data_IF_445886485361
#
_entry.id   IF_445886485361
#
_cell.length_a   1.000
_cell.length_b   1.000
_cell.length_c   1.000
_cell.angle_alpha   90.00
_cell.angle_beta   90.00
_cell.angle_gamma   90.00
#
_symmetry.space_group_name_H-M   'P 1'
#
loop_
_entity.id
_entity.type
_entity.pdbx_description
1 polymer ?
#
# COMPACT_ATOMS: atom_id res chain seq x y z
N UNK A 1 3.07 73.51 -15.99
CA UNK A 1 3.63 72.95 -17.44
C UNK A 1 3.64 71.45 -17.45
N UNK A 2 5.51 70.93 -17.09
CA UNK A 2 5.62 70.10 -16.84
C UNK A 2 5.04 68.31 -16.13
N UNK A 3 4.12 69.32 -15.24
CA UNK A 3 3.26 68.18 -14.59
C UNK A 3 2.38 68.14 -15.13
N UNK A 4 1.02 69.00 -15.83
CA UNK A 4 -0.02 68.71 -16.69
C UNK A 4 0.21 68.32 -17.67
N UNK A 5 1.32 68.25 -18.40
CA UNK A 5 2.24 67.10 -19.96
C UNK A 5 2.01 66.53 -19.45
N UNK A 6 2.66 65.83 -18.36
CA UNK A 6 2.92 64.30 -18.14
C UNK A 6 1.22 63.86 -17.05
N UNK A 7 1.00 64.69 -16.59
CA UNK A 7 -0.38 63.76 -16.38
C UNK A 7 -1.58 63.32 -17.56
N UNK A 8 -1.81 64.37 -18.78
CA UNK A 8 -2.17 64.05 -19.88
C UNK A 8 -1.55 62.92 -20.85
N UNK A 9 0.01 62.85 -20.60
CA UNK A 9 0.40 61.86 -21.60
C UNK A 9 0.58 60.52 -21.14
N UNK A 10 0.96 60.46 -19.39
CA UNK A 10 1.40 59.13 -19.29
C UNK A 10 0.33 58.50 -18.52
N UNK A 11 -0.58 59.31 -17.89
CA UNK A 11 -1.67 59.02 -17.12
C UNK A 11 -2.71 57.64 -17.98
N UNK A 12 -3.00 57.99 -19.14
CA UNK A 12 -3.61 57.17 -20.24
C UNK A 12 -2.89 55.55 -20.69
N UNK A 13 -1.40 56.03 -20.30
CA UNK A 13 -0.48 54.96 -20.76
C UNK A 13 -0.37 54.13 -19.62
N UNK A 14 -0.45 54.47 -18.65
CA UNK A 14 -0.11 53.44 -17.27
C UNK A 14 -1.57 53.26 -16.86
N UNK A 15 -2.88 53.37 -17.30
CA UNK A 15 -4.40 53.01 -17.12
C UNK A 15 -4.51 52.11 -18.13
N UNK A 16 -3.98 52.01 -19.28
CA UNK A 16 -3.98 51.25 -20.30
C UNK A 16 -3.14 49.71 -20.32
N UNK A 17 -1.66 50.23 -19.58
CA UNK A 17 -0.86 49.16 -19.24
C UNK A 17 -1.03 48.32 -18.23
N UNK A 18 -2.26 48.84 -16.65
CA UNK A 18 -2.71 48.26 -15.92
C UNK A 18 -3.46 47.34 -16.23
N UNK A 19 -4.55 47.77 -17.48
CA UNK A 19 -5.91 47.12 -18.39
C UNK A 19 -5.51 45.77 -18.76
N UNK A 20 -4.51 46.24 -19.45
CA UNK A 20 -4.15 44.69 -20.63
C UNK A 20 -2.98 43.83 -18.93
N UNK A 21 -2.39 44.06 -18.27
CA UNK A 21 -1.92 43.55 -17.30
C UNK A 21 -3.28 42.71 -16.42
N UNK A 22 -4.05 43.14 -16.14
CA UNK A 22 -5.02 42.71 -15.44
C UNK A 22 -6.31 41.68 -17.24
N UNK A 23 -6.54 42.50 -17.86
CA UNK A 23 -6.73 40.96 -18.93
C UNK A 23 -5.61 39.96 -19.10
N UNK A 24 -4.76 39.96 -19.12
CA UNK A 24 -3.19 38.73 -19.54
C UNK A 24 -3.80 38.16 -18.13
N UNK A 25 -3.96 38.28 -16.99
CA UNK A 25 -4.02 37.61 -15.76
C UNK A 25 -5.54 36.73 -15.84
N UNK A 26 -6.42 37.80 -16.35
CA UNK A 26 -7.74 37.31 -15.89
C UNK A 26 -8.00 35.96 -17.25
N UNK A 27 -6.88 36.29 -18.59
CA UNK A 27 -6.91 34.96 -19.23
C UNK A 27 -5.74 33.88 -19.28
N UNK A 28 -4.93 34.18 -18.27
CA UNK A 28 -4.00 33.33 -17.79
C UNK A 28 -5.01 32.38 -16.67
N UNK A 29 -5.75 32.85 -15.86
CA UNK A 29 -6.78 32.06 -14.95
C UNK A 29 -7.56 31.34 -15.67
N UNK A 30 -8.03 31.57 -16.66
CA UNK A 30 -9.62 31.13 -17.31
C UNK A 30 -8.52 29.63 -18.19
N UNK A 31 -7.14 29.89 -18.72
CA UNK A 31 -5.98 28.71 -18.98
C UNK A 31 -6.16 27.90 -17.88
N UNK A 32 -5.94 28.25 -16.98
CA UNK A 32 -5.76 27.42 -15.84
C UNK A 32 -6.76 26.70 -15.48
N UNK A 33 -8.00 27.06 -15.67
CA UNK A 33 -9.20 26.50 -15.01
C UNK A 33 -9.66 25.11 -16.44
N UNK A 34 -9.45 25.91 -17.69
CA UNK A 34 -9.59 24.77 -18.84
C UNK A 34 -8.64 23.84 -18.24
N UNK A 35 -7.10 24.12 -18.25
CA UNK A 35 -6.14 23.08 -17.87
C UNK A 35 -6.60 22.02 -16.81
N UNK A 36 -6.98 22.62 -15.68
CA UNK A 36 -7.83 21.76 -14.39
C UNK A 36 -8.82 20.76 -14.85
N UNK A 37 -10.01 21.42 -15.79
CA UNK A 37 -10.87 20.69 -16.35
C UNK A 37 -10.21 19.29 -17.12
N UNK A 38 -8.90 20.30 -18.04
CA UNK A 38 -8.43 18.92 -18.81
C UNK A 38 -7.71 17.91 -18.15
N UNK A 39 -7.22 17.80 -16.66
CA UNK A 39 -6.74 17.20 -16.27
C UNK A 39 -7.46 16.04 -15.76
N UNK A 40 -8.58 16.69 -14.93
CA UNK A 40 -9.44 15.99 -14.60
C UNK A 40 -10.53 15.03 -15.34
N UNK A 41 -10.18 14.97 -16.62
CA UNK A 41 -10.87 14.24 -17.65
C UNK A 41 -9.63 12.92 -18.04
N UNK A 42 -8.38 13.08 -17.82
CA UNK A 42 -8.01 11.88 -17.99
C UNK A 42 -8.15 10.86 -17.48
N UNK A 43 -8.32 10.15 -16.46
CA UNK A 43 -8.57 9.21 -15.51
C UNK A 43 -9.75 8.40 -16.35
N UNK A 44 -10.71 8.99 -16.66
CA UNK A 44 -11.57 8.33 -18.20
C UNK A 44 -10.88 8.17 -19.47
N UNK A 45 -9.72 8.41 -20.59
CA UNK A 45 -9.17 7.81 -21.23
C UNK A 45 -8.93 6.74 -20.55
N UNK A 46 -9.12 5.92 -22.14
CA UNK A 46 -9.01 4.44 -21.83
C UNK A 46 -7.69 3.84 -23.26
N UNK A 47 -7.50 5.38 -23.49
CA UNK A 47 -6.04 4.94 -24.42
C UNK A 47 -4.71 5.69 -23.96
N UNK A 48 -4.55 5.83 -22.50
CA UNK A 48 -3.51 6.00 -22.34
C UNK A 48 -2.53 4.86 -22.00
N UNK A 49 -1.61 5.08 -23.06
CA UNK A 49 -0.85 3.43 -22.51
C UNK A 49 0.19 4.06 -21.31
N UNK A 50 -0.03 3.19 -20.23
CA UNK A 50 0.34 2.75 -18.82
C UNK A 50 -0.03 3.26 -17.91
N UNK A 51 -1.21 4.70 -18.55
CA UNK A 51 -1.88 5.04 -17.29
C UNK A 51 -3.05 4.20 -16.34
N UNK A 52 -3.21 4.78 -15.22
CA UNK A 52 -3.73 4.55 -14.10
C UNK A 52 -5.49 5.24 -14.39
N UNK A 53 -6.40 4.43 -15.55
CA UNK A 53 -7.87 5.13 -15.79
C UNK A 53 -8.73 4.73 -14.45
N UNK A 54 -9.90 5.64 -14.62
CA UNK A 54 -10.90 5.25 -13.08
C UNK A 54 -11.51 3.99 -13.58
N UNK A 55 -11.52 3.67 -14.56
CA UNK A 55 -12.21 2.14 -15.22
C UNK A 55 -11.27 1.13 -14.76
N UNK A 56 -11.41 0.34 -14.56
CA UNK A 56 -10.68 -1.44 -14.48
C UNK A 56 -9.98 -1.09 -12.68
N UNK A 57 -10.24 -0.17 -11.89
CA UNK A 57 -9.60 -0.45 -10.68
C UNK A 57 -10.35 -1.16 -10.02
N UNK A 58 -8.98 -2.09 -9.17
CA UNK A 58 -9.67 -3.45 -8.28
C UNK A 58 -9.15 -2.68 -6.50
N UNK A 59 -10.05 -3.38 -5.57
CA UNK A 59 -10.45 -3.39 -4.97
C UNK A 59 -9.75 -4.96 -4.22
N UNK A 60 -8.92 -4.78 -2.92
CA UNK A 60 -9.32 -6.47 -2.28
C UNK A 60 -10.02 -6.19 -0.78
N UNK A 61 -10.94 -7.06 -0.39
CA UNK A 61 -11.03 -7.14 0.91
C UNK A 61 -11.03 -8.87 1.01
N UNK A 62 -10.37 -8.92 2.69
CA UNK A 62 -10.45 -9.90 3.43
C UNK A 62 -11.81 -10.58 3.89
N UNK A 63 -12.32 -11.65 3.81
CA UNK A 63 -13.03 -12.17 5.29
C UNK A 63 -12.41 -13.43 5.96
N UNK A 64 -12.68 -13.21 7.18
CA UNK A 64 -11.60 -13.77 8.15
C UNK A 64 -10.44 -13.39 8.51
N UNK A 65 -9.42 -13.25 9.63
CA UNK A 65 -8.42 -12.81 10.38
C UNK A 65 -7.22 -13.78 10.56
N UNK A 66 -7.52 -15.15 9.55
CA UNK A 66 -6.18 -15.88 9.59
C UNK A 66 -5.09 -15.54 8.91
N UNK A 67 -5.38 -14.48 7.61
CA UNK A 67 -4.81 -14.07 6.83
C UNK A 67 -4.93 -12.43 6.43
N UNK A 68 -3.44 -11.67 6.47
CA UNK A 68 -3.46 -10.17 5.70
C UNK A 68 -2.73 -10.78 4.25
N UNK A 69 -3.64 -10.05 3.11
CA UNK A 69 -2.57 -9.78 1.94
C UNK A 69 -1.96 -8.36 1.52
N UNK A 70 -0.83 -8.86 1.02
CA UNK A 70 -0.42 -7.58 0.30
C UNK A 70 -0.47 -7.98 -1.31
N UNK A 71 -0.03 -7.03 -2.37
CA UNK A 71 -0.13 -7.45 -3.82
C UNK A 71 0.88 -6.06 -4.35
N UNK A 72 1.80 -6.40 -5.22
CA UNK A 72 2.68 -5.53 -5.12
C UNK A 72 2.35 -4.61 -6.53
N UNK A 73 1.51 -5.33 -7.33
CA UNK A 73 0.35 -4.03 -8.36
C UNK A 73 -1.34 -5.08 -8.09
N UNK A 74 -2.04 -4.65 -7.24
CA UNK A 74 -3.34 -4.94 -7.12
C UNK A 74 -4.16 -4.98 -8.25
N UNK A 75 -4.29 -4.06 -9.72
CA UNK A 75 -4.66 -3.99 -10.82
C UNK A 75 -4.14 -4.85 -11.59
N UNK A 76 -2.91 -5.65 -11.64
CA UNK A 76 -2.64 -6.72 -12.42
C UNK A 76 -3.28 -7.83 -12.11
N UNK A 77 -3.67 -8.45 -10.70
CA UNK A 77 -4.25 -9.62 -10.46
C UNK A 77 -5.63 -9.23 -10.81
N UNK A 78 -6.21 -10.79 -11.07
CA UNK A 78 -7.33 -11.26 -11.68
C UNK A 78 -8.34 -11.07 -10.63
N UNK A 79 -9.77 -10.73 -11.00
CA UNK A 79 -11.02 -10.71 -10.19
C UNK A 79 -11.29 -12.38 -10.11
N UNK A 80 -11.83 -12.56 -8.25
CA UNK A 80 -12.30 -13.60 -7.91
C UNK A 80 -11.97 -13.68 -6.66
N UNK A 81 -12.20 -14.90 -5.76
CA UNK A 81 -11.99 -15.13 -4.53
C UNK A 81 -10.97 -16.38 -4.40
N UNK A 82 -10.28 -16.13 -3.30
CA UNK A 82 -9.16 -16.34 -3.17
C UNK A 82 -9.33 -17.33 -1.76
N UNK A 83 -9.54 -18.56 -1.57
CA UNK A 83 -9.66 -18.99 -0.31
C UNK A 83 -8.37 -19.41 0.25
N UNK A 84 -8.39 -19.51 1.70
CA UNK A 84 -6.95 -19.21 2.18
C UNK A 84 -7.40 -20.59 3.42
N UNK A 85 -6.72 -21.47 3.79
CA UNK A 85 -7.00 -22.10 5.19
C UNK A 85 -5.57 -22.63 5.46
N UNK A 86 -5.61 -21.96 7.05
CA UNK A 86 -4.33 -22.15 7.45
C UNK A 86 -4.32 -23.26 8.45
N UNK A 87 -3.44 -24.22 8.83
CA UNK A 87 -3.77 -25.60 9.12
C UNK A 87 -2.33 -25.52 10.24
N UNK A 88 -1.46 -24.73 9.85
CA UNK A 88 -0.40 -24.56 11.24
C UNK A 88 0.56 -23.47 10.68
N UNK A 89 0.68 -23.12 11.82
CA UNK A 89 1.83 -21.50 11.46
C UNK A 89 3.21 -21.91 11.21
N UNK A 90 4.12 -21.94 10.77
CA UNK A 90 5.69 -21.49 10.61
C UNK A 90 6.19 -21.40 11.98
N UNK A 91 7.08 -21.97 12.77
CA UNK A 91 7.87 -21.39 14.01
C UNK A 91 8.84 -21.57 14.23
N UNK A 92 9.61 -21.26 14.72
CA UNK A 92 11.26 -21.02 14.99
C UNK A 92 11.32 -22.47 16.07
N UNK A 93 12.97 -22.48 15.96
CA UNK A 93 13.51 -22.93 17.16
C UNK A 93 13.77 -22.75 18.24
N UNK A 94 13.65 -22.87 19.28
CA UNK A 94 13.93 -22.53 20.29
C UNK A 94 14.32 -22.98 21.38
N UNK A 95 15.98 -23.15 22.02
CA UNK A 95 16.06 -23.77 22.89
C UNK A 95 16.78 -22.79 24.16
N UNK A 96 16.70 -23.31 25.24
CA UNK A 96 17.11 -22.73 26.42
C UNK A 96 18.22 -23.38 27.52
N UNK A 97 19.01 -22.91 27.97
CA UNK A 97 19.81 -23.57 28.86
C UNK A 97 19.05 -24.27 30.45
N UNK A 98 19.85 -24.71 31.41
CA UNK A 98 19.26 -24.62 32.86
C UNK A 98 19.56 -23.49 33.09
N UNK A 99 18.82 -23.37 34.36
CA UNK A 99 18.70 -21.70 34.83
C UNK A 99 20.08 -21.98 35.51
N UNK A 100 20.29 -20.19 36.07
CA UNK A 100 21.59 -20.14 36.44
C UNK A 100 21.19 -18.73 37.42
N UNK A 101 21.74 -18.99 38.59
CA UNK A 101 21.48 -17.52 39.53
C UNK A 101 22.57 -16.66 39.24
N UNK A 102 22.22 -15.16 39.70
CA UNK A 102 23.05 -13.99 38.99
C UNK A 102 25.07 -14.03 38.80
N UNK A 103 25.14 -15.13 39.78
CA UNK A 103 26.64 -15.16 40.52
C UNK A 103 27.14 -15.88 38.99
N UNK A 104 26.37 -17.59 38.46
CA UNK A 104 26.76 -18.14 37.51
C UNK A 104 26.59 -17.67 36.46
N UNK A 105 25.80 -17.01 36.50
CA UNK A 105 25.64 -16.22 35.00
C UNK A 105 26.38 -15.27 34.53
N UNK A 106 27.13 -14.41 35.26
CA UNK A 106 28.41 -13.75 35.13
C UNK A 106 29.44 -14.48 35.50
N UNK A 107 29.97 -15.87 35.68
CA UNK A 107 30.96 -16.19 35.87
C UNK A 107 31.30 -17.48 34.49
N UNK A 108 32.88 -17.74 34.17
CA UNK A 108 32.86 -18.77 33.09
C UNK A 108 32.48 -19.86 33.09
N UNK A 109 31.86 -20.38 31.47
CA UNK A 109 31.46 -22.03 31.35
C UNK A 109 32.54 -22.81 31.84
N UNK A 110 33.72 -22.82 30.82
CA UNK A 110 34.27 -23.45 31.12
C UNK A 110 33.86 -25.19 30.73
N UNK A 111 33.24 -25.28 30.02
CA UNK A 111 32.20 -26.38 29.36
C UNK A 111 32.94 -27.21 28.31
N UNK A 112 34.04 -26.83 27.56
CA UNK A 112 34.20 -27.30 26.13
C UNK A 112 33.79 -27.27 25.46
N UNK A 113 33.65 -27.89 24.29
CA UNK A 113 32.80 -27.26 22.57
C UNK A 113 31.66 -27.45 22.44
N UNK A 114 30.54 -25.93 22.48
CA UNK A 114 29.22 -26.32 21.99
C UNK A 114 29.26 -25.98 20.29
N UNK A 115 28.55 -27.05 19.87
CA UNK A 115 28.25 -27.40 18.20
C UNK A 115 27.29 -26.88 18.15
N UNK A 116 26.61 -25.86 17.20
CA UNK A 116 25.67 -25.49 16.81
C UNK A 116 25.17 -25.35 15.18
N UNK A 117 24.38 -26.45 15.05
CA UNK A 117 23.94 -26.50 13.70
C UNK A 117 22.38 -25.85 12.85
N UNK A 118 22.36 -25.19 11.90
CA UNK A 118 21.03 -24.68 11.70
C UNK A 118 20.49 -25.27 10.29
N UNK A 119 19.90 -26.00 10.03
CA UNK A 119 18.97 -26.61 9.31
C UNK A 119 20.10 -27.95 8.42
N UNK A 120 20.47 -27.66 7.26
CA UNK A 120 21.96 -28.53 6.31
C UNK A 120 23.09 -27.30 6.57
N UNK A 121 23.44 -26.15 6.86
CA UNK A 121 24.37 -25.66 6.61
C UNK A 121 25.51 -26.60 7.64
N UNK A 122 26.82 -26.36 7.41
CA UNK A 122 27.95 -26.63 8.69
C UNK A 122 27.32 -25.97 9.58
N UNK A 123 28.27 -26.98 10.75
CA UNK A 123 28.07 -27.11 12.24
C UNK A 123 28.70 -25.63 12.80
N UNK A 124 28.54 -24.81 13.10
CA UNK A 124 29.51 -23.51 14.10
C UNK A 124 30.14 -23.81 15.46
N UNK A 125 31.13 -23.90 15.44
CA UNK A 125 31.65 -24.38 17.02
C UNK A 125 32.09 -23.06 17.88
N UNK A 126 31.74 -23.55 19.32
CA UNK A 126 32.01 -22.52 20.27
C UNK A 126 32.88 -23.12 20.96
N UNK A 127 33.68 -22.44 21.38
CA UNK A 127 34.82 -22.55 22.46
C UNK A 127 33.90 -22.12 23.74
N UNK A 128 33.54 -22.71 24.97
CA UNK A 128 33.30 -21.69 26.39
C UNK A 128 34.08 -21.80 27.15
N UNK A 129 35.39 -21.78 27.11
CA UNK A 129 36.75 -21.87 27.96
C UNK A 129 36.85 -20.01 28.11
N UNK A 130 36.83 -19.87 29.01
CA UNK A 130 37.06 -18.42 29.68
C UNK A 130 35.57 -17.78 29.21
N UNK A 131 34.44 -17.81 28.78
CA UNK A 131 33.70 -17.26 28.44
C UNK A 131 32.13 -17.31 29.42
N UNK A 132 31.92 -16.11 29.73
CA UNK A 132 30.26 -15.98 30.40
C UNK A 132 29.34 -16.27 29.75
N UNK A 133 28.03 -16.78 30.35
CA UNK A 133 27.01 -17.14 29.32
C UNK A 133 26.63 -15.58 28.23
N UNK A 134 27.01 -14.29 28.66
CA UNK A 134 27.08 -12.94 27.65
C UNK A 134 27.76 -13.31 26.75
N UNK A 135 29.36 -13.51 26.75
CA UNK A 135 30.01 -13.74 25.72
C UNK A 135 29.85 -14.74 24.67
N UNK A 136 29.34 -16.15 25.41
CA UNK A 136 29.07 -16.67 24.20
C UNK A 136 27.62 -16.84 23.68
N UNK A 137 26.73 -15.57 24.15
CA UNK A 137 25.44 -15.23 23.47
C UNK A 137 25.59 -14.46 22.07
N UNK A 138 26.85 -13.48 22.41
CA UNK A 138 27.36 -12.63 21.61
C UNK A 138 27.94 -13.50 20.43
N UNK A 139 28.78 -14.03 20.84
CA UNK A 139 29.24 -14.65 19.67
C UNK A 139 27.98 -15.62 18.64
N UNK A 140 27.29 -16.45 19.36
CA UNK A 140 25.93 -17.13 18.73
C UNK A 140 25.38 -16.08 18.00
N UNK A 141 24.87 -14.89 18.63
CA UNK A 141 24.36 -14.26 17.62
C UNK A 141 25.44 -13.70 16.52
N UNK A 142 26.73 -13.48 16.35
CA UNK A 142 27.47 -13.13 15.43
C UNK A 142 27.63 -14.01 14.25
N UNK A 143 27.08 -15.15 14.34
CA UNK A 143 26.94 -16.27 13.57
C UNK A 143 25.49 -16.17 12.46
N UNK A 144 25.44 -16.65 11.27
CA UNK A 144 24.24 -16.27 10.74
C UNK A 144 22.63 -17.60 10.99
N UNK A 145 21.96 -16.73 10.57
CA UNK A 145 20.91 -18.03 10.94
C UNK A 145 20.53 -18.60 12.23
N UNK A 146 21.65 -17.81 13.47
CA UNK A 146 20.74 -17.89 14.68
C UNK A 146 20.90 -16.76 15.81
N UNK A 147 20.15 -16.45 16.96
CA UNK A 147 20.23 -15.75 17.52
C UNK A 147 20.47 -16.29 19.21
N UNK A 148 21.11 -15.68 20.10
CA UNK A 148 21.38 -15.79 21.18
C UNK A 148 21.19 -14.92 22.40
N UNK A 149 20.95 -15.35 23.59
CA UNK A 149 20.65 -13.68 24.71
C UNK A 149 20.55 -14.74 26.09
N UNK A 150 20.80 -13.68 27.39
CA UNK A 150 20.59 -13.95 28.44
C UNK A 150 19.67 -13.49 28.83
N UNK A 151 18.38 -14.63 29.13
CA UNK A 151 17.25 -13.85 29.79
C UNK A 151 17.38 -14.44 30.85
N UNK A 152 16.47 -13.16 31.72
CA UNK A 152 15.99 -13.06 33.33
C UNK A 152 14.56 -13.56 33.16
N UNK A 153 14.36 -15.26 33.65
CA UNK A 153 13.31 -15.91 33.76
C UNK A 153 12.70 -15.84 35.19
N UNK A 154 13.26 -15.37 35.87
CA UNK A 154 12.83 -15.16 37.26
C UNK A 154 13.61 -14.41 38.03
N UNK A 155 12.89 -14.17 39.27
CA UNK A 155 14.06 -13.41 40.56
C UNK A 155 15.34 -14.28 40.65
N UNK A 156 16.22 -13.52 40.23
CA UNK A 156 17.66 -14.60 40.14
C UNK A 156 17.99 -15.51 39.53
N UNK A 157 17.16 -15.55 38.59
CA UNK A 157 16.91 -17.17 37.64
C UNK A 157 17.44 -16.61 36.01
N UNK A 158 18.17 -17.05 35.31
CA UNK A 158 18.61 -16.36 34.49
C UNK A 158 19.15 -17.93 33.37
N UNK A 159 18.59 -17.59 31.81
CA UNK A 159 18.85 -18.96 30.97
C UNK A 159 19.48 -18.32 29.32
N UNK A 160 20.21 -18.83 28.78
CA UNK A 160 20.84 -18.89 27.67
C UNK A 160 20.19 -19.08 26.84
N UNK A 161 18.91 -18.44 25.78
CA UNK A 161 17.78 -18.59 25.02
C UNK A 161 18.85 -18.58 24.01
N UNK A 162 18.52 -20.02 23.01
CA UNK A 162 19.02 -20.08 21.75
C UNK A 162 18.27 -19.79 20.67
N UNK A 163 17.66 -19.10 19.15
CA UNK A 163 16.72 -19.43 19.04
C UNK A 163 17.29 -19.46 17.20
N UNK A 164 16.61 -20.38 16.40
CA UNK A 164 16.76 -19.75 14.73
C UNK A 164 16.30 -18.02 14.48
N UNK A 165 16.95 -17.94 13.73
CA UNK A 165 17.02 -16.47 13.16
C UNK A 165 15.01 -16.65 12.40
N UNK A 166 15.31 -17.59 11.34
CA UNK A 166 14.00 -17.85 10.85
C UNK A 166 13.51 -19.18 10.97
N UNK A 167 12.16 -18.99 10.86
CA UNK A 167 11.08 -20.15 11.17
C UNK A 167 11.14 -21.08 10.23
N UNK A 168 10.87 -22.50 10.07
CA UNK A 168 10.38 -23.95 9.44
C UNK A 168 11.33 -24.61 9.72
N UNK A 169 11.30 -26.00 9.35
CA UNK A 169 12.65 -26.77 9.68
C UNK A 169 13.57 -26.90 9.27
N UNK A 170 13.49 -26.28 7.69
CA UNK A 170 14.94 -25.36 7.34
C UNK A 170 15.89 -24.86 8.18
N UNK A 171 15.26 -24.59 8.98
CA UNK A 171 16.33 -23.33 9.81
C UNK A 171 16.14 -24.29 11.41
N UNK A 172 15.73 -25.74 11.32
CA UNK A 172 15.80 -26.07 12.43
C UNK A 172 17.21 -26.38 13.37
N UNK A 173 17.36 -26.25 14.27
CA UNK A 173 18.66 -26.08 15.34
C UNK A 173 19.17 -27.26 15.73
N UNK A 174 20.30 -27.83 15.56
CA UNK A 174 20.91 -29.19 16.17
C UNK A 174 22.20 -28.83 16.91
N UNK A 175 22.34 -29.45 18.48
CA UNK A 175 22.95 -28.68 19.35
C UNK A 175 23.30 -29.72 20.20
N UNK A 176 25.08 -29.55 19.65
CA UNK A 176 25.15 -31.26 20.06
C UNK A 176 26.91 -30.26 20.98
N UNK A 177 27.76 -31.49 21.62
CA UNK A 177 29.03 -31.15 22.36
C UNK A 177 29.01 -31.40 24.06
N UNK A 178 30.13 -31.15 24.08
CA UNK A 178 30.57 -31.46 25.85
C UNK A 178 29.47 -30.53 26.48
N UNK A 179 29.53 -29.03 25.91
CA UNK A 179 28.85 -28.11 26.63
C UNK A 179 27.97 -27.66 26.78
N UNK A 180 26.97 -28.51 25.11
CA UNK A 180 25.62 -28.44 25.34
C UNK A 180 25.15 -29.40 26.61
N UNK A 181 25.55 -30.38 26.99
CA UNK A 181 25.32 -31.14 27.65
C UNK A 181 25.31 -30.46 29.38
N UNK A 182 26.03 -30.25 29.51
CA UNK A 182 26.37 -28.95 30.53
C UNK A 182 25.65 -27.83 30.78
N UNK A 183 25.78 -27.43 29.91
CA UNK A 183 24.07 -26.28 29.65
C UNK A 183 23.26 -26.74 29.63
N UNK A 184 22.43 -27.99 29.49
CA UNK A 184 20.93 -28.54 29.63
C UNK A 184 20.67 -28.96 28.17
N UNK A 185 20.80 -28.26 27.01
CA UNK A 185 20.55 -28.66 25.56
C UNK A 185 20.51 -30.13 25.30
N UNK A 186 21.66 -30.90 25.60
CA UNK A 186 21.27 -32.16 25.38
C UNK A 186 21.53 -33.09 27.23
N UNK A 187 21.07 -34.35 26.47
CA UNK A 187 21.28 -34.84 28.29
C UNK A 187 22.73 -36.25 28.36
N UNK A 188 22.91 -36.21 26.90
CA UNK A 188 24.45 -36.65 27.12
C UNK A 188 25.36 -36.30 25.74
N UNK A 189 25.39 -34.72 25.66
CA UNK A 189 25.79 -34.10 24.40
C UNK A 189 25.36 -34.70 23.18
N UNK A 190 24.44 -35.02 22.73
CA UNK A 190 23.86 -35.25 21.22
C UNK A 190 22.52 -35.66 21.74
N UNK A 191 21.73 -36.33 22.25
CA UNK A 191 20.50 -36.41 22.67
C UNK A 191 19.61 -34.99 23.33
N UNK A 192 18.56 -34.82 22.11
CA UNK A 192 17.77 -33.51 22.94
C UNK A 192 17.53 -33.42 24.36
N UNK A 193 17.12 -32.77 25.41
CA UNK A 193 16.47 -32.33 26.43
C UNK A 193 15.42 -31.29 26.01
N UNK A 194 13.99 -32.49 26.32
CA UNK A 194 13.17 -32.23 26.30
C UNK A 194 12.48 -31.41 26.54
N UNK A 195 13.31 -31.25 28.20
CA UNK A 195 12.28 -29.67 28.76
C UNK A 195 12.98 -28.71 28.88
N UNK A 196 14.28 -28.62 27.99
CA UNK A 196 15.33 -27.12 27.20
C UNK A 196 14.80 -27.07 25.53
N UNK A 197 13.96 -27.78 25.16
CA UNK A 197 13.78 -27.52 23.75
C UNK A 197 12.29 -27.22 23.44
N UNK A 198 12.00 -25.71 23.84
CA UNK A 198 10.97 -25.12 23.93
C UNK A 198 9.61 -24.69 23.04
N UNK A 199 10.79 -24.58 22.11
CA UNK A 199 9.67 -24.58 20.44
C UNK A 199 10.50 -25.45 19.20
N UNK A 200 10.02 -26.34 18.95
CA UNK A 200 10.33 -27.46 17.46
C UNK A 200 9.96 -26.13 16.06
N UNK A 201 10.93 -25.96 15.55
CA UNK A 201 10.86 -25.70 13.92
C UNK A 201 10.11 -26.14 13.31
N UNK A 202 8.77 -25.41 12.91
CA UNK A 202 7.62 -25.85 11.91
C UNK A 202 7.23 -25.03 10.79
N UNK A 203 7.55 -25.77 10.10
CA UNK A 203 6.73 -24.94 8.30
C UNK A 203 5.33 -24.53 8.41
N UNK A 204 4.96 -23.36 7.91
CA UNK A 204 3.57 -23.18 7.65
C UNK A 204 2.86 -24.24 6.56
N UNK A 205 2.02 -24.61 7.15
CA UNK A 205 0.78 -25.55 5.83
C UNK A 205 -0.64 -24.79 6.07
N UNK A 206 -0.75 -24.46 4.67
CA UNK A 206 -1.93 -23.56 4.00
C UNK A 206 -2.36 -24.26 2.89
N UNK A 207 -3.64 -24.23 2.36
CA UNK A 207 -4.10 -24.06 1.08
C UNK A 207 -4.91 -23.30 0.52
N UNK A 208 -4.04 -22.53 -0.56
CA UNK A 208 -4.83 -21.43 -1.32
C UNK A 208 -5.39 -22.24 -2.74
N UNK A 209 -6.69 -22.17 -2.86
CA UNK A 209 -8.08 -22.52 -3.54
C UNK A 209 -7.56 -24.13 -3.72
N UNK A 210 -7.18 -24.65 -2.85
CA UNK A 210 -7.35 -26.47 -2.31
C UNK A 210 -6.02 -26.78 -2.62
N UNK A 211 -5.04 -25.87 -3.32
CA UNK A 211 -3.92 -26.19 -3.45
C UNK A 211 -2.80 -25.97 -1.95
N UNK A 212 -1.73 -27.03 -1.48
CA UNK A 212 -1.38 -27.34 -0.10
C UNK A 212 0.01 -26.50 -0.41
N UNK A 213 0.49 -25.94 0.21
CA UNK A 213 1.68 -24.97 0.33
C UNK A 213 2.28 -25.84 1.94
N UNK A 214 3.59 -25.94 1.54
CA UNK A 214 4.19 -26.74 2.91
C UNK A 214 5.76 -25.80 3.15
N UNK A 215 5.87 -24.29 3.78
CA UNK A 215 7.08 -23.61 3.31
C UNK A 215 7.30 -23.08 5.05
N UNK A 216 8.63 -23.00 5.17
CA UNK A 216 9.53 -22.80 6.46
C UNK A 216 9.02 -20.67 6.89
N UNK A 217 8.37 -19.85 6.05
CA UNK A 217 7.66 -18.82 6.60
C UNK A 217 6.17 -18.87 6.65
N UNK A 218 5.79 -17.90 7.25
CA UNK A 218 4.16 -17.22 7.63
C UNK A 218 4.36 -16.53 6.24
N UNK A 219 4.58 -16.54 4.98
CA UNK A 219 4.25 -15.74 3.80
C UNK A 219 4.67 -16.45 2.74
N UNK A 220 3.59 -16.42 1.71
CA UNK A 220 3.84 -17.21 0.55
C UNK A 220 3.25 -15.89 -0.76
N UNK A 221 4.08 -16.32 -1.48
CA UNK A 221 3.51 -15.32 -2.92
C UNK A 221 2.67 -16.56 -3.86
N UNK A 222 1.34 -16.15 -4.53
CA UNK A 222 0.69 -16.77 -4.86
C UNK A 222 -0.40 -15.83 -6.21
N UNK A 223 0.52 -16.32 -7.90
CA UNK A 223 -0.28 -15.39 -8.80
C UNK A 223 -0.27 -13.89 -8.80
N UNK A 224 0.91 -13.70 -8.01
CA UNK A 224 1.22 -12.25 -7.71
C UNK A 224 0.42 -11.74 -6.44
N UNK A 225 -0.17 -11.94 -5.32
CA UNK A 225 -0.62 -12.27 -3.78
C UNK A 225 0.15 -12.82 -2.87
N UNK A 226 0.72 -11.35 -2.49
CA UNK A 226 1.91 -11.73 -1.01
C UNK A 226 0.42 -11.97 0.04
N UNK A 227 0.59 -13.53 0.91
CA UNK A 227 -0.23 -13.97 1.94
C UNK A 227 0.23 -14.18 3.04
N UNK A 228 0.16 -13.47 4.02
CA UNK A 228 1.13 -13.65 4.96
C UNK A 228 -0.15 -13.96 6.30
N UNK A 229 0.47 -15.07 6.50
CA UNK A 229 -0.63 -16.07 8.02
C UNK A 229 -0.36 -15.46 9.14
N UNK A 230 -1.13 -15.43 9.96
CA UNK A 230 -1.40 -14.83 11.02
C UNK A 230 -2.08 -15.80 12.07
N UNK A 231 -2.69 -16.49 12.15
CA UNK A 231 -3.12 -18.23 12.98
C UNK A 231 -3.51 -18.88 11.90
N UNK A 232 -3.90 -20.26 12.91
CA UNK A 232 -4.97 -20.58 12.48
C UNK A 232 -6.14 -21.00 12.09
N UNK A 233 -6.81 -20.81 10.95
CA UNK A 233 -7.99 -21.09 10.78
C UNK A 233 -8.14 -20.67 8.92
N UNK A 234 -9.73 -19.84 8.66
CA UNK A 234 -9.70 -19.82 7.21
C UNK A 234 -10.40 -18.19 7.08
N UNK A 235 -9.72 -18.19 5.81
CA UNK A 235 -10.28 -16.82 5.36
C UNK A 235 -9.91 -16.84 3.35
N UNK A 236 -10.89 -15.71 3.36
CA UNK A 236 -11.09 -15.35 2.19
C UNK A 236 -10.68 -13.88 0.90
N UNK A 237 -9.86 -14.10 0.36
CA UNK A 237 -9.33 -12.85 -0.21
C UNK A 237 -10.32 -12.39 -1.45
N UNK A 238 -11.25 -11.62 -1.48
CA UNK A 238 -12.36 -10.86 -2.92
C UNK A 238 -11.52 -9.79 -3.38
N UNK A 239 -10.77 -10.13 -4.61
CA UNK A 239 -10.37 -9.23 -5.75
C UNK A 239 -11.83 -8.87 -6.15
N UNK A 240 -12.05 -7.37 -6.33
CA UNK A 240 -13.30 -6.87 -7.04
C UNK A 240 -12.97 -5.67 -7.89
N UNK A 241 -13.86 -5.64 -9.19
CA UNK A 241 -13.49 -4.00 -9.42
C UNK A 241 -14.17 -2.81 -8.47
N UNK A 242 -13.33 -1.63 -8.44
CA UNK A 242 -13.91 -0.84 -7.11
C UNK A 242 -14.09 0.25 -7.98
N UNK A 243 -15.56 0.36 -8.24
CA UNK A 243 -16.65 1.28 -8.95
C UNK A 243 -16.64 2.80 -7.85
N UNK A 244 -15.76 2.86 -7.09
CA UNK A 244 -15.74 4.21 -5.96
C UNK A 244 -15.15 5.39 -6.81
N UNK A 245 -13.77 4.81 -7.12
CA UNK A 245 -13.09 5.95 -7.86
C UNK A 245 -13.85 6.18 -9.51
N UNK A 246 -14.24 5.60 -10.06
CA UNK A 246 -15.42 6.52 -11.03
C UNK A 246 -16.08 7.23 -10.82
N UNK A 247 -16.60 7.28 -9.78
CA UNK A 247 -18.28 8.07 -8.62
C UNK A 247 -16.68 9.26 -8.37
N UNK A 248 -15.53 8.77 -8.02
CA UNK A 248 -15.02 9.67 -7.22
C UNK A 248 -13.93 11.26 -8.07
N UNK A 249 -13.60 10.14 -9.31
CA UNK A 249 -13.18 10.90 -10.82
C UNK A 249 -14.00 11.98 -11.34
N UNK A 250 -15.46 11.25 -11.46
CA UNK A 250 -16.77 12.21 -12.31
C UNK A 250 -16.74 13.48 -11.46
N UNK A 251 -17.28 13.24 -9.94
CA UNK A 251 -17.49 14.44 -8.81
C UNK A 251 -16.37 15.47 -9.29
N UNK A 252 -15.29 14.84 -9.19
CA UNK A 252 -13.79 16.00 -9.25
C UNK A 252 -13.73 16.86 -10.86
N UNK A 253 -14.42 16.10 -11.75
CA UNK A 253 -14.43 16.47 -13.04
C UNK A 253 -15.68 17.53 -13.21
N UNK A 254 -16.94 17.39 -12.56
CA UNK A 254 -17.89 18.34 -12.55
C UNK A 254 -17.66 19.56 -11.32
N UNK A 255 -16.88 18.97 -10.60
CA UNK A 255 -16.35 20.73 -9.57
C UNK A 255 -15.24 21.21 -10.34
N UNK A 256 -14.39 20.95 -11.38
CA UNK A 256 -13.63 21.62 -12.36
C UNK A 256 -14.35 22.07 -13.51
N UNK A 257 -15.44 21.74 -14.32
CA UNK A 257 -16.30 22.17 -15.22
C UNK A 257 -17.03 23.15 -13.97
N UNK A 258 -17.25 23.31 -12.99
CA UNK A 258 -18.47 23.94 -12.62
C UNK A 258 -17.65 25.25 -12.00
N UNK A 259 -16.07 24.81 -11.48
CA UNK A 259 -15.11 26.07 -11.34
C UNK A 259 -15.15 27.07 -12.76
N UNK A 260 -14.91 26.68 -13.69
CA UNK A 260 -14.77 27.18 -15.15
C UNK A 260 -16.13 28.09 -15.36
N UNK A 261 -17.35 26.80 -15.16
CA UNK A 261 -18.44 28.22 -15.31
C UNK A 261 -18.66 29.35 -14.85
N UNK A 262 -18.25 29.05 -13.28
CA UNK A 262 -18.91 30.15 -12.35
C UNK A 262 -17.47 31.24 -12.68
N UNK A 263 -16.09 30.69 -13.40
CA UNK A 263 -15.15 32.16 -13.48
C UNK A 263 -15.94 32.50 -14.88
N UNK A 264 -16.13 31.94 -15.76
CA UNK A 264 -16.65 32.66 -17.01
C UNK A 264 -17.50 33.46 -16.87
N UNK A 265 -18.71 32.80 -16.03
CA UNK A 265 -20.09 33.77 -15.94
C UNK A 265 -19.74 35.25 -15.01
N UNK A 266 -18.71 34.45 -13.78
CA UNK A 266 -18.04 36.25 -13.15
C UNK A 266 -17.68 37.16 -13.91
N UNK A 267 -16.50 36.78 -14.79
CA UNK A 267 -15.82 37.61 -16.25
C UNK A 267 -16.40 38.35 -17.57
N UNK A 268 -17.81 37.24 -17.92
CA UNK A 268 -18.53 37.53 -18.95
C UNK A 268 -19.56 38.76 -18.26
N UNK A 269 -20.44 38.49 -16.93
CA UNK A 269 -21.63 39.49 -16.38
C UNK A 269 -21.24 40.76 -15.33
N UNK A 270 -19.77 41.02 -14.88
CA UNK A 270 -19.15 41.59 -13.90
C UNK A 270 -18.52 42.82 -14.68
N UNK A 271 -19.21 43.90 -14.08
CA UNK A 271 -18.80 45.49 -14.42
C UNK A 271 -17.63 45.80 -13.90
N UNK A 272 -16.87 44.69 -13.35
CA UNK A 272 -15.59 45.52 -13.22
C UNK A 272 -14.62 44.69 -13.78
N UNK A 273 -15.05 43.61 -14.45
CA UNK A 273 -14.15 42.64 -15.57
C UNK A 273 -12.88 43.29 -16.29
N UNK A 274 -11.94 42.87 -16.11
CA UNK A 274 -10.61 43.22 -17.10
C UNK A 274 -10.80 42.72 -18.40
N UNK A 275 -11.52 42.32 -18.20
CA UNK A 275 -11.45 41.30 -20.22
C UNK A 275 -12.38 42.60 -20.83
N UNK A 276 -11.71 42.87 -21.77
CA UNK A 276 -12.19 43.53 -23.32
C UNK A 276 -12.80 42.55 -24.59
N UNK A 277 -11.84 41.42 -24.54
CA UNK A 277 -12.81 40.59 -25.49
C UNK A 277 -13.60 39.51 -24.45
N UNK A 278 -15.17 39.55 -24.05
CA UNK A 278 -15.70 38.96 -23.43
C UNK A 278 -16.34 37.52 -24.26
N UNK A 279 -16.15 37.86 -25.93
CA UNK A 279 -16.58 37.34 -27.14
C UNK A 279 -15.97 35.60 -26.57
N UNK A 280 -14.66 35.94 -26.66
CA UNK A 280 -13.74 34.83 -26.86
C UNK A 280 -13.64 34.07 -25.58
N UNK A 281 -13.83 34.26 -24.56
CA UNK A 281 -13.85 33.39 -23.16
C UNK A 281 -15.28 32.48 -23.61
N UNK A 282 -16.07 32.91 -24.16
CA UNK A 282 -17.82 32.94 -23.64
C UNK A 282 -17.91 31.40 -24.70
N UNK A 283 -17.07 31.79 -26.04
CA UNK A 283 -16.67 31.03 -26.88
C UNK A 283 -15.86 29.72 -26.90
N UNK A 284 -14.61 29.56 -25.83
CA UNK A 284 -14.42 28.35 -25.22
C UNK A 284 -15.23 27.80 -24.20
N UNK A 285 -16.16 28.37 -23.34
CA UNK A 285 -16.87 27.39 -22.56
C UNK A 285 -18.40 27.06 -23.79
N UNK A 286 -18.58 27.47 -24.82
CA UNK A 286 -19.57 27.31 -25.69
C UNK A 286 -19.24 25.87 -26.24
N UNK A 287 -17.67 25.64 -26.58
CA UNK A 287 -17.35 24.54 -27.29
C UNK A 287 -17.31 23.80 -26.37
N UNK A 288 -16.84 24.00 -25.32
CA UNK A 288 -16.96 22.78 -23.81
C UNK A 288 -18.12 22.35 -23.94
N UNK A 289 -19.40 22.94 -23.44
CA UNK A 289 -20.51 22.95 -23.42
C UNK A 289 -21.09 21.80 -24.57
N UNK A 290 -20.94 22.28 -25.92
CA UNK A 290 -21.15 21.45 -27.30
C UNK A 290 -20.27 20.37 -27.07
N UNK A 291 -19.62 19.76 -26.65
CA UNK A 291 -18.46 18.49 -26.73
C UNK A 291 -19.02 17.60 -25.94
N UNK A 292 -19.36 18.46 -24.35
CA UNK A 292 -20.23 17.77 -23.12
C UNK A 292 -21.44 17.02 -23.63
N UNK A 293 -22.09 17.72 -24.12
CA UNK A 293 -23.57 18.04 -24.12
C UNK A 293 -23.91 17.05 -25.27
N UNK A 294 -23.03 16.54 -25.94
CA UNK A 294 -23.49 15.97 -27.25
C UNK A 294 -23.81 14.30 -27.02
N UNK A 295 -24.28 13.69 -28.24
CA UNK A 295 -24.58 12.44 -27.82
C UNK A 295 -23.34 11.53 -28.86
N UNK A 296 -23.05 10.36 -28.06
CA UNK A 296 -21.95 9.41 -28.17
C UNK A 296 -22.38 8.10 -27.98
N UNK A 297 -21.47 7.28 -28.44
CA UNK A 297 -21.57 5.41 -28.68
C UNK A 297 -22.17 5.30 -29.98
N UNK A 298 -21.89 3.78 -30.45
CA UNK A 298 -22.15 3.71 -32.05
C UNK A 298 -23.64 3.71 -32.31
N UNK A 299 -24.58 4.12 -31.54
CA UNK A 299 -25.81 4.53 -31.89
C UNK A 299 -26.25 6.04 -31.92
N UNK A 300 -25.42 6.84 -31.44
CA UNK A 300 -25.07 8.14 -31.09
C UNK A 300 -26.23 8.60 -30.27
N UNK A 301 -26.64 7.77 -29.52
CA UNK A 301 -28.06 7.81 -28.14
C UNK A 301 -27.50 7.72 -27.26
N UNK A 302 -26.45 8.32 -26.66
CA UNK A 302 -25.77 8.17 -24.86
C UNK A 302 -25.26 8.90 -25.19
N UNK A 303 -25.53 10.10 -24.12
CA UNK A 303 -25.38 11.30 -23.62
C UNK A 303 -24.84 11.66 -21.96
N UNK A 304 -23.97 11.99 -21.08
CA UNK A 304 -23.88 12.26 -19.56
C UNK A 304 -24.86 11.79 -18.75
N UNK A 305 -26.23 12.26 -20.02
CA UNK A 305 -27.50 12.70 -18.97
C UNK A 305 -28.06 11.40 -18.40
N UNK A 306 -27.53 10.71 -19.52
CA UNK A 306 -28.15 9.25 -19.14
C UNK A 306 -27.52 8.77 -18.11
N UNK A 307 -26.40 8.73 -17.50
CA UNK A 307 -25.64 8.15 -16.51
C UNK A 307 -25.79 9.06 -15.44
N UNK A 308 -26.94 9.69 -14.85
CA UNK A 308 -27.20 10.87 -13.80
C UNK A 308 -26.66 11.88 -13.81
N UNK A 309 -25.59 12.55 -14.49
CA UNK A 309 -25.10 13.82 -14.68
C UNK A 309 -26.46 15.00 -15.16
N UNK A 310 -26.90 16.06 -14.02
CA UNK A 310 -27.46 16.92 -14.66
C UNK A 310 -27.05 18.13 -14.65
N UNK A 311 -27.76 18.57 -15.77
CA UNK A 311 -27.87 20.08 -15.80
C UNK A 311 -28.50 21.14 -15.04
N UNK A 312 -27.99 22.21 -14.00
CA UNK A 312 -28.83 22.92 -13.43
C UNK A 312 -29.04 24.38 -14.13
N UNK A 313 -29.93 25.25 -13.78
CA UNK A 313 -30.85 26.35 -14.72
C UNK A 313 -29.49 27.11 -14.50
N UNK A 314 -28.35 26.93 -14.46
CA UNK A 314 -27.17 28.08 -14.54
C UNK A 314 -26.27 27.49 -15.29
N UNK A 315 -26.09 26.52 -15.89
CA UNK A 315 -25.40 25.80 -16.88
C UNK A 315 -24.07 24.96 -16.21
N UNK A 316 -23.85 24.89 -14.30
CA UNK A 316 -23.53 23.73 -13.88
C UNK A 316 -23.79 22.51 -13.79
N UNK A 317 -23.19 21.74 -13.25
CA UNK A 317 -23.44 19.99 -13.07
C UNK A 317 -23.87 19.64 -12.08
N UNK A 318 -24.62 18.78 -12.22
CA UNK A 318 -24.65 17.93 -10.44
C UNK A 318 -24.45 16.39 -11.05
N UNK A 319 -24.22 15.28 -9.95
CA UNK A 319 -24.02 13.83 -9.78
C UNK A 319 -25.36 13.58 -9.24
N UNK A 320 -26.27 12.69 -9.54
CA UNK A 320 -27.05 12.05 -8.91
C UNK A 320 -25.95 10.72 -8.84
N UNK A 321 -25.59 10.14 -7.46
CA UNK A 321 -24.52 9.56 -7.22
C UNK A 321 -25.36 8.22 -7.28
N UNK A 322 -26.84 8.35 -6.69
CA UNK A 322 -27.43 6.95 -6.78
C UNK A 322 -27.89 6.46 -8.18
N UNK A 323 -28.02 7.34 -9.30
CA UNK A 323 -28.53 6.87 -10.80
C UNK A 323 -27.15 6.39 -11.35
N UNK A 324 -26.01 6.96 -11.20
CA UNK A 324 -24.78 6.89 -11.28
C UNK A 324 -24.46 5.61 -11.40
N UNK A 325 -23.71 5.44 -9.86
CA UNK A 325 -23.58 3.96 -9.14
C UNK A 325 -24.28 2.75 -9.62
N UNK A 326 -25.73 2.85 -9.95
CA UNK A 326 -26.53 1.71 -10.45
C UNK A 326 -26.31 1.62 -11.77
N UNK A 327 -25.68 2.69 -12.55
CA UNK A 327 -25.60 2.29 -13.95
C UNK A 327 -23.77 1.77 -13.96
N UNK A 328 -22.96 2.66 -13.30
CA UNK A 328 -21.31 1.68 -13.16
C UNK A 328 -21.72 0.51 -12.80
N UNK A 329 -22.84 -0.10 -12.06
CA UNK A 329 -23.14 -1.73 -11.94
C UNK A 329 -23.81 -2.45 -12.43
N UNK A 330 -24.40 -1.81 -13.21
CA UNK A 330 -25.11 -2.69 -14.12
C UNK A 330 -24.56 -2.58 -15.72
N UNK A 331 -24.09 -1.61 -16.02
CA UNK A 331 -23.43 -1.32 -17.12
C UNK A 331 -22.33 -0.53 -17.96
N UNK A 332 -21.36 -0.72 -17.37
CA UNK A 332 -19.77 -0.37 -17.15
C UNK A 332 -19.75 0.23 -18.28
N UNK A 333 -20.18 -0.86 -19.04
CA UNK A 333 -19.29 -0.64 -20.59
C UNK A 333 -19.86 -0.02 -21.69
N UNK A 334 -20.87 0.81 -20.93
CA UNK A 334 -21.96 1.70 -21.94
C UNK A 334 -22.03 2.77 -21.02
N UNK A 335 -20.90 2.99 -20.62
CA UNK A 335 -19.80 3.96 -20.31
C UNK A 335 -18.54 4.31 -20.51
N UNK A 336 -18.39 3.39 -20.92
CA UNK A 336 -17.18 3.46 -21.61
C UNK A 336 -16.75 4.10 -22.71
N UNK A 337 -18.26 3.11 -23.11
CA UNK A 337 -18.21 4.31 -24.27
C UNK A 337 -18.18 5.40 -25.27
#
# INVERSE_FOLDING_TARGET
LKTAERKSAVEPIEKRIKNITGEKETFSTVKTKVSELLESIKPFDLFVSGGVTAFGQKSATTSGDSVTFDAADLQALKKGITTVSVSQLAQKDVYQSNAVDTTTKDAVINSGMLSIKVGSAVAEEFDTTNKTYKQLADEITSKTGMNAAVEQVGTNSFRLVIKSEESGIDNKLTITGAASQALGYTTNGTAISTSNHILEAKNMITKVDGVEYNVSSNNITVEGLKITANKIGDSTINIAEDNTKVETQMKNFITKYNELVALVDTEVFSATSKLDDKASVREVLSQIKSKLFGTYGDSNDKSMFNYGIELDKYGGLTLDSTKFNKVVQEDMSSLKD
#
